data_IF_206556218137
#
_entry.id   IF_206556218137
#
_cell.length_a   1.000
_cell.length_b   1.000
_cell.length_c   1.000
_cell.angle_alpha   90.00
_cell.angle_beta   90.00
_cell.angle_gamma   90.00
#
_symmetry.space_group_name_H-M   'P 1'
#
loop_
_entity.id
_entity.type
_entity.pdbx_description
1 polymer ?
#
# COMPACT_ATOMS: atom_id res chain seq x y z
N UNK A 1 -1.43 -30.60 -9.20
CA UNK A 1 -1.76 -29.49 -9.23
C UNK A 1 -2.80 -29.45 -10.54
N UNK A 2 -3.68 -29.10 -10.20
CA UNK A 2 -4.75 -28.40 -11.42
C UNK A 2 -4.88 -27.02 -11.51
N UNK A 3 -4.76 -26.83 -12.69
CA UNK A 3 -4.40 -25.73 -13.55
C UNK A 3 -5.81 -25.41 -14.77
N UNK A 4 -5.68 -24.14 -15.03
CA UNK A 4 -6.47 -23.41 -16.33
C UNK A 4 -5.91 -23.95 -17.48
N UNK A 5 -6.13 -25.00 -18.74
CA UNK A 5 -5.41 -25.06 -19.74
C UNK A 5 -5.30 -24.02 -20.60
N UNK A 6 -6.22 -22.87 -20.42
CA UNK A 6 -5.84 -21.75 -20.94
C UNK A 6 -4.72 -20.80 -20.21
N UNK A 7 -3.79 -21.22 -19.01
CA UNK A 7 -3.67 -20.45 -18.85
C UNK A 7 -1.79 -20.91 -18.76
N UNK A 8 -1.43 -22.02 -19.27
CA UNK A 8 -0.28 -23.14 -19.33
C UNK A 8 0.90 -22.10 -19.92
N UNK A 9 0.46 -21.30 -20.99
CA UNK A 9 1.99 -20.25 -21.14
C UNK A 9 2.41 -19.15 -20.16
N UNK A 10 1.12 -18.40 -19.60
CA UNK A 10 1.81 -17.31 -18.50
C UNK A 10 1.75 -18.00 -17.45
N UNK A 11 0.94 -18.97 -17.22
CA UNK A 11 2.58 -19.44 -15.94
C UNK A 11 3.63 -20.17 -16.05
N UNK A 12 3.62 -20.68 -17.24
CA UNK A 12 5.14 -21.42 -17.63
C UNK A 12 6.28 -19.93 -17.58
N UNK A 13 5.51 -18.97 -18.30
CA UNK A 13 6.74 -17.68 -18.48
C UNK A 13 6.48 -17.44 -17.21
N UNK A 14 5.77 -17.03 -16.36
CA UNK A 14 5.66 -16.39 -14.61
C UNK A 14 6.60 -17.38 -14.09
N UNK A 15 6.80 -18.57 -14.05
CA UNK A 15 7.82 -19.23 -13.42
C UNK A 15 8.41 -19.29 -13.78
N UNK A 16 9.37 -19.21 -15.09
CA UNK A 16 10.20 -19.10 -15.50
C UNK A 16 11.13 -17.92 -14.77
N UNK A 17 9.91 -16.47 -15.48
CA UNK A 17 10.71 -15.20 -14.47
C UNK A 17 11.13 -15.74 -13.01
N UNK A 18 10.16 -16.22 -12.04
CA UNK A 18 10.38 -15.83 -10.56
C UNK A 18 11.57 -16.92 -10.58
N UNK A 19 11.84 -17.83 -11.35
CA UNK A 19 13.09 -18.78 -11.43
C UNK A 19 14.15 -17.83 -11.50
N UNK A 20 14.10 -17.11 -12.45
CA UNK A 20 15.37 -15.99 -12.85
C UNK A 20 15.55 -15.21 -11.74
N UNK A 21 14.61 -15.14 -10.97
CA UNK A 21 14.64 -14.05 -9.88
C UNK A 21 15.25 -14.81 -8.68
N UNK A 22 15.82 -16.14 -8.86
CA UNK A 22 16.13 -17.32 -7.53
C UNK A 22 14.60 -17.49 -6.15
N UNK A 23 13.52 -17.50 -7.75
CA UNK A 23 12.81 -18.75 -6.32
C UNK A 23 12.72 -20.15 -6.83
N UNK A 24 12.62 -20.87 -5.43
CA UNK A 24 13.18 -22.18 -5.81
C UNK A 24 11.91 -23.09 -5.40
N UNK A 25 10.90 -22.32 -4.89
CA UNK A 25 9.67 -23.67 -4.59
C UNK A 25 8.29 -22.99 -4.87
N UNK A 26 7.24 -23.13 -5.21
CA UNK A 26 5.99 -23.04 -5.11
C UNK A 26 5.00 -23.53 -4.80
N UNK A 27 4.08 -22.88 -4.04
CA UNK A 27 2.98 -23.40 -2.97
C UNK A 27 1.57 -22.51 -3.96
N UNK A 28 0.96 -23.88 -3.88
CA UNK A 28 -0.68 -23.90 -4.36
C UNK A 28 -1.85 -24.78 -3.84
N UNK A 29 -2.67 -23.86 -3.79
CA UNK A 29 -4.50 -25.12 -3.52
C UNK A 29 -4.75 -26.13 -4.06
N UNK A 30 -4.90 -27.39 -3.75
CA UNK A 30 -5.24 -27.69 -3.99
C UNK A 30 -6.60 -28.75 -4.69
N UNK A 31 -7.47 -27.45 -3.97
CA UNK A 31 -9.12 -27.57 -4.54
C UNK A 31 -9.77 -26.74 -5.66
N UNK A 32 -8.93 -25.75 -5.95
CA UNK A 32 -8.86 -25.09 -6.50
C UNK A 32 -8.35 -25.28 -8.12
N UNK A 33 -9.04 -24.28 -9.07
CA UNK A 33 -8.08 -24.45 -10.27
C UNK A 33 -7.13 -23.44 -10.81
N UNK A 34 -6.09 -23.35 -10.48
CA UNK A 34 -4.79 -22.74 -10.33
C UNK A 34 -4.88 -21.84 -11.73
N UNK A 35 -3.89 -20.45 -11.65
CA UNK A 35 -3.25 -20.00 -12.56
C UNK A 35 -2.18 -18.51 -12.17
N UNK A 36 -1.73 -18.06 -12.86
CA UNK A 36 -0.58 -17.12 -12.90
C UNK A 36 -0.84 -16.55 -11.72
N UNK A 37 -1.93 -16.01 -11.46
CA UNK A 37 -2.17 -15.10 -10.42
C UNK A 37 -2.36 -15.99 -8.61
N UNK A 38 -2.81 -17.56 -8.50
CA UNK A 38 -2.33 -18.25 -7.47
C UNK A 38 -2.06 -18.74 -7.30
N UNK A 39 -0.75 -18.36 -7.66
CA UNK A 39 0.87 -19.23 -7.38
C UNK A 39 1.22 -18.46 -6.26
N UNK A 40 1.79 -19.12 -5.50
CA UNK A 40 2.94 -17.99 -4.20
C UNK A 40 4.31 -18.85 -4.36
N UNK A 41 4.81 -17.84 -4.51
CA UNK A 41 6.42 -18.38 -4.90
C UNK A 41 7.25 -17.95 -3.83
N UNK A 42 8.38 -18.69 -3.29
CA UNK A 42 9.38 -18.59 -2.20
C UNK A 42 10.58 -19.76 -2.57
N UNK A 43 12.26 -18.41 -1.55
CA UNK A 43 12.97 -19.33 -1.96
C UNK A 43 13.50 -20.00 -1.55
N UNK A 44 12.99 -20.29 -0.42
CA UNK A 44 13.36 -22.00 0.41
C UNK A 44 12.15 -22.66 0.75
N UNK A 45 11.99 -23.72 1.00
CA UNK A 45 11.65 -24.70 1.20
C UNK A 45 10.71 -24.79 2.80
N UNK A 46 11.16 -24.33 3.82
CA UNK A 46 10.66 -23.92 5.08
C UNK A 46 9.62 -22.84 4.93
N UNK A 47 9.77 -21.77 4.30
CA UNK A 47 8.64 -21.11 4.05
C UNK A 47 7.90 -21.13 2.63
N UNK A 48 7.88 -21.87 1.99
CA UNK A 48 6.72 -22.62 1.08
C UNK A 48 5.50 -23.77 1.94
N UNK A 49 6.53 -24.21 3.12
CA UNK A 49 5.95 -25.36 4.14
C UNK A 49 5.06 -24.57 5.13
N UNK A 50 5.91 -23.53 5.89
CA UNK A 50 5.04 -22.88 6.64
C UNK A 50 4.15 -22.29 6.31
N UNK A 51 3.92 -21.46 4.79
CA UNK A 51 2.95 -21.11 4.18
C UNK A 51 1.93 -21.67 4.18
N UNK A 52 2.29 -23.38 3.45
CA UNK A 52 1.29 -24.26 3.46
C UNK A 52 0.30 -24.64 5.02
N UNK A 53 1.41 -24.74 6.05
CA UNK A 53 0.72 -25.04 7.66
C UNK A 53 -0.15 -24.16 7.92
N UNK A 54 0.30 -22.43 7.77
CA UNK A 54 -0.34 -21.85 8.38
C UNK A 54 -1.97 -21.58 7.65
N UNK A 55 -1.92 -21.93 6.20
CA UNK A 55 -3.25 -21.72 5.36
C UNK A 55 -4.32 -22.96 5.89
N UNK A 56 -3.51 -24.07 6.73
CA UNK A 56 -4.39 -25.07 6.46
C UNK A 56 -5.01 -24.62 7.93
N UNK A 57 -6.26 -24.63 7.86
CA UNK A 57 -6.78 -24.92 8.97
C UNK A 57 -7.32 -26.13 8.87
N UNK A 58 -7.22 -27.31 9.82
CA UNK A 58 -7.43 -28.48 9.82
C UNK A 58 -7.67 -29.17 8.87
N UNK A 59 -8.07 -28.84 7.12
CA UNK A 59 -7.64 -29.68 6.02
C UNK A 59 -6.29 -29.40 5.12
N UNK A 60 -5.50 -30.29 4.64
CA UNK A 60 -4.60 -29.99 4.11
C UNK A 60 -4.84 -29.32 2.81
N UNK A 61 -5.05 -28.37 2.33
CA UNK A 61 -5.62 -27.52 1.51
C UNK A 61 -4.10 -26.72 0.36
N UNK A 62 -3.35 -26.75 0.77
CA UNK A 62 -2.10 -26.41 0.24
C UNK A 62 -1.19 -26.70 0.13
N UNK A 63 -0.04 -27.12 -1.27
CA UNK A 63 0.91 -27.83 -1.37
C UNK A 63 1.82 -27.52 -1.56
N UNK A 64 3.05 -27.60 -1.74
CA UNK A 64 4.45 -27.43 -2.61
C UNK A 64 5.06 -28.13 -3.11
N UNK A 65 5.88 -27.75 -4.62
CA UNK A 65 6.44 -28.16 -5.53
C UNK A 65 7.87 -27.90 -5.46
N UNK A 66 8.55 -28.26 -6.32
CA UNK A 66 9.91 -27.07 -6.85
C UNK A 66 9.81 -26.55 -8.13
N UNK A 67 10.39 -24.81 -8.19
CA UNK A 67 9.68 -24.53 -9.83
C UNK A 67 10.39 -25.01 -11.11
N UNK A 68 11.57 -25.69 -10.69
CA UNK A 68 11.83 -26.39 -11.65
C UNK A 68 11.01 -27.79 -11.95
N UNK A 69 10.31 -28.27 -11.14
CA UNK A 69 9.49 -29.39 -11.81
C UNK A 69 8.15 -29.04 -11.95
N UNK A 70 7.86 -27.90 -11.46
CA UNK A 70 6.37 -27.13 -12.60
C UNK A 70 6.54 -26.34 -14.12
N UNK A 71 8.01 -25.80 -13.96
CA UNK A 71 8.67 -25.83 -15.31
C UNK A 71 8.61 -26.90 -16.37
N UNK A 72 9.27 -27.65 -16.02
CA UNK A 72 9.30 -29.16 -16.72
C UNK A 72 7.96 -29.21 -16.96
N UNK A 73 7.04 -29.41 -16.43
CA UNK A 73 5.35 -29.84 -16.35
C UNK A 73 4.65 -29.41 -17.28
N UNK A 74 5.15 -27.98 -17.02
CA UNK A 74 4.46 -26.62 -18.01
C UNK A 74 5.08 -26.56 -19.19
N UNK A 75 6.07 -26.77 -19.55
CA UNK A 75 6.93 -27.26 -20.80
C UNK A 75 6.50 -28.59 -21.52
N UNK A 76 6.11 -28.98 -20.89
CA UNK A 76 5.71 -30.70 -21.37
C UNK A 76 4.58 -30.39 -21.75
N UNK A 77 3.68 -29.67 -21.15
CA UNK A 77 2.44 -29.53 -21.60
C UNK A 77 2.31 -28.40 -22.62
N UNK A 78 3.25 -27.19 -22.76
CA UNK A 78 3.06 -26.39 -23.90
C UNK A 78 3.32 -26.73 -25.57
N UNK A 79 4.53 -27.70 -25.34
CA UNK A 79 4.90 -28.34 -26.20
C UNK A 79 3.69 -29.58 -26.62
N UNK A 80 3.03 -29.64 -25.96
CA UNK A 80 2.22 -31.35 -26.11
C UNK A 80 1.01 -31.64 -27.45
N UNK A 81 0.83 -30.08 -28.27
CA UNK A 81 0.09 -30.53 -29.19
C UNK A 81 -1.88 -30.01 -28.62
N UNK A 82 -1.83 -30.42 -27.36
CA UNK A 82 -3.10 -30.52 -26.41
C UNK A 82 -3.48 -28.87 -26.63
N UNK A 83 -4.62 -28.49 -26.95
CA UNK A 83 -4.91 -27.29 -27.47
C UNK A 83 -5.20 -26.86 -25.94
N UNK A 84 -4.59 -25.92 -25.92
CA UNK A 84 -4.20 -24.36 -24.35
C UNK A 84 -4.76 -23.60 -24.37
N UNK A 85 -5.67 -23.44 -25.41
CA UNK A 85 -6.56 -22.04 -25.85
C UNK A 85 -7.97 -22.39 -24.81
N UNK A 86 -8.49 -23.65 -24.45
CA UNK A 86 -9.59 -23.96 -23.75
C UNK A 86 -9.92 -23.67 -22.32
N UNK A 87 -10.96 -23.21 -21.67
CA UNK A 87 -10.91 -22.92 -20.52
C UNK A 87 -11.16 -24.56 -19.69
N UNK A 88 -10.51 -25.26 -19.92
CA UNK A 88 -10.67 -26.88 -18.79
C UNK A 88 -9.42 -26.94 -18.14
N UNK A 89 -10.02 -28.01 -17.08
CA UNK A 89 -8.75 -27.99 -15.95
C UNK A 89 -8.06 -29.36 -16.07
N UNK A 90 -6.97 -28.84 -15.83
CA UNK A 90 -5.86 -30.21 -16.10
C UNK A 90 -4.91 -30.49 -14.59
N UNK A 91 -4.82 -31.81 -14.29
CA UNK A 91 -3.92 -31.98 -13.56
C UNK A 91 -2.32 -32.45 -14.15
N UNK A 92 -1.47 -31.42 -14.12
CA UNK A 92 -0.09 -31.21 -14.55
C UNK A 92 0.55 -31.97 -13.93
N UNK A 93 0.78 -32.25 -12.66
CA UNK A 93 2.33 -32.35 -11.15
C UNK A 93 2.51 -33.79 -12.01
N UNK A 94 4.08 -33.98 -12.71
CA UNK A 94 4.63 -34.92 -13.01
C UNK A 94 3.90 -35.51 -14.46
N UNK A 95 3.16 -34.57 -15.20
CA UNK A 95 2.94 -34.29 -16.54
C UNK A 95 4.15 -34.49 -17.62
N UNK A 96 5.29 -33.81 -17.58
CA UNK A 96 6.22 -34.52 -17.64
C UNK A 96 6.68 -35.85 -18.04
N UNK A 97 6.68 -36.36 -16.59
CA UNK A 97 6.95 -38.13 -16.88
C UNK A 97 6.13 -38.55 -16.91
N UNK A 98 4.53 -38.24 -17.58
CA UNK A 98 3.69 -39.65 -17.87
C UNK A 98 4.08 -39.18 -19.31
N UNK A 99 4.51 -38.05 -19.95
CA UNK A 99 4.56 -37.42 -20.97
C UNK A 99 5.70 -38.50 -21.91
N UNK A 100 6.94 -38.22 -21.21
CA UNK A 100 8.23 -38.86 -21.35
C UNK A 100 8.12 -40.54 -21.59
N UNK A 101 7.18 -41.06 -20.72
CA UNK A 101 6.76 -42.67 -21.59
C UNK A 101 5.90 -42.35 -22.59
N UNK A 102 5.61 -41.90 -23.35
CA UNK A 102 4.48 -41.43 -24.28
C UNK A 102 5.09 -40.74 -25.69
N UNK A 103 6.70 -40.07 -25.43
CA UNK A 103 6.67 -39.31 -26.89
C UNK A 103 8.41 -39.68 -26.68
N UNK A 104 8.77 -40.53 -27.58
CA UNK A 104 10.05 -40.57 -28.30
C UNK A 104 9.99 -39.95 -29.70
N UNK A 105 9.01 -39.01 -30.01
CA UNK A 105 9.02 -38.28 -31.19
C UNK A 105 8.62 -37.09 -31.57
N UNK A 106 8.56 -35.80 -32.12
CA UNK A 106 8.35 -35.09 -32.58
C UNK A 106 7.95 -33.46 -31.79
N UNK A 107 8.82 -32.69 -31.62
CA UNK A 107 9.24 -31.34 -32.24
C UNK A 107 8.04 -30.45 -32.69
N UNK A 108 7.83 -29.50 -32.00
CA UNK A 108 8.08 -27.96 -31.91
C UNK A 108 7.63 -27.28 -32.90
N UNK A 109 6.37 -26.26 -32.72
CA UNK A 109 6.33 -25.26 -34.00
C UNK A 109 5.92 -24.07 -33.16
N UNK A 110 6.60 -23.00 -33.60
CA UNK A 110 6.52 -21.80 -33.25
C UNK A 110 5.20 -21.31 -33.96
N UNK A 111 4.28 -20.21 -33.62
CA UNK A 111 2.97 -19.54 -34.29
C UNK A 111 3.43 -18.00 -33.71
N UNK A 112 3.07 -16.69 -33.95
CA UNK A 112 3.24 -15.86 -34.14
C UNK A 112 1.77 -15.12 -33.69
N UNK A 113 1.74 -15.38 -32.61
CA UNK A 113 0.33 -14.85 -32.38
C UNK A 113 0.36 -14.26 -30.65
N UNK A 114 -0.25 -12.90 -31.17
CA UNK A 114 -0.04 -12.21 -29.69
C UNK A 114 -0.57 -12.70 -28.23
N UNK A 115 0.31 -13.02 -27.55
CA UNK A 115 -0.10 -13.65 -26.66
C UNK A 115 -1.67 -12.90 -25.45
N UNK A 116 -2.86 -13.58 -25.59
CA UNK A 116 -4.04 -12.85 -25.24
C UNK A 116 -3.96 -13.08 -23.57
N UNK A 117 -3.74 -13.41 -23.26
CA UNK A 117 -3.32 -13.60 -21.58
C UNK A 117 -2.35 -12.81 -21.09
N UNK A 118 -1.53 -12.72 -21.93
CA UNK A 118 -0.55 -11.48 -21.64
C UNK A 118 -0.83 -10.44 -21.39
N UNK A 119 -1.48 -9.90 -22.47
CA UNK A 119 -2.33 -8.75 -22.52
C UNK A 119 -3.46 -8.32 -21.53
N UNK A 120 -4.39 -9.49 -20.77
CA UNK A 120 -4.91 -9.09 -19.69
C UNK A 120 -4.56 -9.43 -18.70
N UNK A 121 -3.68 -9.81 -18.45
CA UNK A 121 -2.70 -9.89 -17.49
C UNK A 121 -2.37 -8.25 -17.36
N UNK A 122 -1.93 -7.57 -17.86
CA UNK A 122 -1.28 -6.06 -17.99
C UNK A 122 -2.29 -5.31 -17.85
N UNK A 123 -3.40 -5.93 -18.13
CA UNK A 123 -4.75 -4.76 -18.53
C UNK A 123 -5.03 -4.49 -17.06
N UNK A 124 -4.86 -5.83 -16.13
CA UNK A 124 -5.73 -5.93 -14.44
C UNK A 124 -4.50 -5.62 -13.87
N UNK A 125 -2.60 -5.57 -14.29
CA UNK A 125 -2.04 -4.85 -13.47
C UNK A 125 -2.31 -3.35 -13.70
N UNK A 126 -2.59 -2.99 -14.70
CA UNK A 126 -2.69 -1.24 -14.89
C UNK A 126 -4.30 -0.59 -14.28
N UNK A 127 -5.01 -1.88 -13.87
CA UNK A 127 -6.45 -1.69 -13.31
C UNK A 127 -6.09 -1.08 -12.11
N UNK A 128 -5.54 -2.40 -11.13
CA UNK A 128 -5.10 -2.40 -9.79
C UNK A 128 -4.16 -1.45 -9.18
N UNK A 129 -3.07 -1.23 -10.29
CA UNK A 129 -2.06 0.15 -9.78
C UNK A 129 -2.36 1.34 -9.87
N UNK A 130 -4.01 1.59 -10.30
CA UNK A 130 -5.11 2.86 -10.75
C UNK A 130 -4.51 3.90 -12.07
N UNK A 131 -4.28 3.02 -12.81
CA UNK A 131 -4.13 3.89 -14.16
C UNK A 131 -5.40 3.35 -14.45
N UNK A 132 -6.02 2.25 -14.39
CA UNK A 132 -7.46 1.95 -15.06
C UNK A 132 -7.37 0.98 -16.17
N UNK A 133 -8.21 1.40 -17.14
CA UNK A 133 -8.62 0.70 -18.48
C UNK A 133 -8.32 1.30 -19.79
N UNK A 134 -7.92 2.54 -19.63
CA UNK A 134 -7.67 3.59 -21.10
C UNK A 134 -6.77 3.42 -21.59
N UNK A 135 -5.71 2.83 -21.47
CA UNK A 135 -4.86 1.90 -21.77
C UNK A 135 -4.61 0.75 -23.42
N UNK A 136 -6.03 0.52 -23.05
CA UNK A 136 -6.19 -1.36 -23.40
C UNK A 136 -5.77 -1.31 -24.83
N UNK A 137 -6.20 -0.52 -25.98
CA UNK A 137 -5.84 -0.36 -27.05
C UNK A 137 -4.41 -0.07 -27.23
N UNK A 138 -4.19 1.03 -26.81
CA UNK A 138 -2.46 1.33 -26.72
C UNK A 138 -1.65 0.79 -26.17
N UNK A 139 -1.83 -0.56 -25.56
CA UNK A 139 -0.91 -1.46 -25.29
C UNK A 139 -0.84 -2.76 -25.48
N UNK A 140 -2.54 -2.93 -26.33
CA UNK A 140 -2.44 -3.89 -27.28
C UNK A 140 -1.64 -3.91 -28.79
N UNK A 141 -1.79 -2.64 -29.21
CA UNK A 141 -1.42 -2.20 -30.17
C UNK A 141 0.33 -2.16 -30.06
N UNK A 142 0.79 -1.19 -28.90
CA UNK A 142 2.80 -1.78 -28.87
C UNK A 142 2.69 -3.29 -28.59
N UNK A 143 2.02 -4.08 -27.84
CA UNK A 143 2.19 -5.80 -27.94
C UNK A 143 2.59 -6.41 -29.51
N UNK A 144 1.70 -5.79 -30.44
CA UNK A 144 1.82 -5.90 -31.30
C UNK A 144 2.69 -5.90 -32.51
N UNK A 145 3.51 -4.44 -32.09
CA UNK A 145 4.53 -4.60 -32.96
C UNK A 145 5.64 -5.13 -32.95
N UNK A 146 5.71 -5.50 -31.69
CA UNK A 146 6.77 -6.61 -30.97
C UNK A 146 7.98 -5.89 -30.49
N UNK A 147 7.80 -4.59 -30.21
CA UNK A 147 9.27 -3.57 -29.53
C UNK A 147 9.64 -4.36 -28.31
N UNK A 148 10.70 -4.53 -28.10
CA UNK A 148 11.54 -5.04 -26.78
C UNK A 148 11.24 -4.46 -25.64
N UNK A 149 10.69 -3.30 -25.78
CA UNK A 149 10.65 -2.37 -24.95
C UNK A 149 10.05 -0.95 -25.03
N UNK A 150 8.91 -0.66 -24.59
CA UNK A 150 7.98 0.50 -24.66
C UNK A 150 7.60 1.12 -23.59
N UNK A 151 6.87 2.44 -24.09
CA UNK A 151 6.18 3.58 -22.62
C UNK A 151 5.12 4.03 -23.10
N UNK A 152 4.21 3.74 -22.17
CA UNK A 152 3.14 4.88 -22.05
C UNK A 152 2.86 5.76 -20.98
N UNK A 153 2.53 7.23 -21.51
CA UNK A 153 2.03 8.19 -20.29
C UNK A 153 0.76 8.49 -20.29
N UNK A 154 0.82 8.95 -19.06
CA UNK A 154 -0.31 9.76 -18.49
C UNK A 154 -0.44 10.99 -17.94
N UNK A 155 -1.06 11.95 -17.88
CA UNK A 155 -1.02 13.31 -17.04
C UNK A 155 -2.49 13.56 -16.90
N UNK A 156 -2.27 14.25 -15.70
CA UNK A 156 -2.95 14.48 -14.73
C UNK A 156 -3.11 15.16 -13.67
N UNK A 157 -4.31 16.42 -13.30
CA UNK A 157 -4.40 17.01 -12.56
C UNK A 157 -4.97 16.44 -10.81
N UNK A 158 -4.33 17.06 -10.18
CA UNK A 158 -4.45 16.21 -8.35
C UNK A 158 -4.63 17.54 -7.49
N UNK A 159 -5.86 17.75 -7.36
CA UNK A 159 -5.78 19.04 -6.70
C UNK A 159 -5.30 20.13 -7.47
N UNK A 160 -4.23 20.66 -7.06
CA UNK A 160 -3.82 21.88 -7.96
C UNK A 160 -2.53 21.51 -8.46
N UNK A 161 -1.82 20.13 -8.34
CA UNK A 161 -0.51 19.95 -8.50
C UNK A 161 -1.06 18.91 -10.12
N UNK A 162 0.12 19.11 -10.88
CA UNK A 162 -0.04 18.43 -12.02
C UNK A 162 1.12 17.69 -11.81
N UNK A 163 0.54 16.20 -12.51
CA UNK A 163 1.24 14.59 -12.52
C UNK A 163 1.46 14.12 -14.18
N UNK A 164 2.76 13.60 -14.48
CA UNK A 164 3.04 13.35 -15.36
C UNK A 164 3.39 11.72 -14.62
N UNK A 165 3.09 9.97 -15.47
CA UNK A 165 3.19 8.94 -15.09
C UNK A 165 3.90 8.73 -16.35
N UNK A 166 4.89 7.75 -16.43
CA UNK A 166 5.72 7.33 -17.70
C UNK A 166 5.73 5.92 -17.33
N UNK A 167 5.22 4.91 -18.13
CA UNK A 167 4.73 3.42 -17.42
C UNK A 167 5.53 2.81 -18.18
N UNK A 168 6.65 1.80 -17.68
CA UNK A 168 7.80 1.07 -18.77
C UNK A 168 7.76 -0.48 -18.73
N UNK A 169 7.02 -0.80 -20.05
CA UNK A 169 7.09 -2.35 -20.25
C UNK A 169 8.14 -2.79 -20.91
N UNK A 170 8.48 -3.74 -20.51
CA UNK A 170 9.65 -4.48 -21.94
C UNK A 170 9.12 -5.94 -21.76
N UNK A 171 9.31 -6.77 -22.91
CA UNK A 171 9.57 -8.48 -23.12
C UNK A 171 10.31 -8.74 -21.92
N UNK A 172 10.00 -10.21 -21.71
CA UNK A 172 10.96 -10.98 -20.94
C UNK A 172 12.18 -11.18 -22.21
N UNK A 173 13.52 -11.80 -21.61
CA UNK A 173 14.50 -12.45 -22.49
C UNK A 173 14.41 -13.60 -22.43
N UNK A 174 13.48 -14.44 -22.02
CA UNK A 174 13.53 -15.74 -21.54
C UNK A 174 11.81 -16.28 -22.51
N UNK A 175 11.07 -15.45 -22.91
CA UNK A 175 10.00 -15.63 -23.54
C UNK A 175 9.25 -14.52 -24.49
N UNK A 176 8.42 -14.53 -24.79
CA UNK A 176 7.31 -14.12 -25.79
C UNK A 176 6.60 -12.85 -24.87
N UNK A 177 6.68 -13.23 -23.57
CA UNK A 177 5.56 -12.13 -22.41
C UNK A 177 6.20 -10.86 -22.26
N UNK A 178 5.24 -10.06 -22.33
CA UNK A 178 5.99 -8.46 -21.85
C UNK A 178 4.80 -8.24 -20.39
N UNK A 179 6.01 -7.41 -19.54
CA UNK A 179 6.03 -6.71 -17.85
C UNK A 179 6.30 -5.36 -18.10
N UNK A 180 4.66 -5.24 -17.19
CA UNK A 180 4.75 -3.69 -16.82
C UNK A 180 5.55 -3.78 -15.11
N UNK A 181 7.51 -3.06 -15.64
CA UNK A 181 8.30 -3.13 -14.53
C UNK A 181 7.89 -2.13 -13.82
N UNK A 182 7.75 -0.75 -14.06
CA UNK A 182 7.52 0.78 -13.44
C UNK A 182 7.11 1.78 -13.56
N UNK A 183 6.62 2.56 -12.97
CA UNK A 183 5.87 3.89 -13.63
C UNK A 183 6.64 4.85 -12.86
N UNK A 184 7.84 5.93 -13.92
CA UNK A 184 7.90 7.01 -13.76
C UNK A 184 6.96 8.59 -13.33
N UNK A 185 7.09 8.69 -12.16
CA UNK A 185 6.49 10.13 -11.67
C UNK A 185 7.06 11.66 -11.92
N UNK A 186 6.95 12.28 -12.20
CA UNK A 186 7.11 13.43 -12.52
C UNK A 186 5.84 14.79 -11.55
N UNK A 187 5.86 15.09 -10.94
CA UNK A 187 5.27 15.72 -9.47
C UNK A 187 5.46 17.43 -9.69
N UNK A 188 4.87 18.24 -10.47
CA UNK A 188 4.89 19.89 -10.33
C UNK A 188 3.98 20.27 -9.51
N UNK A 189 4.21 21.18 -8.23
CA UNK A 189 3.36 21.32 -7.72
C UNK A 189 3.35 23.03 -8.13
N UNK A 190 1.83 23.53 -7.97
CA UNK A 190 1.69 24.57 -8.23
C UNK A 190 2.18 25.82 -7.64
N UNK A 191 2.95 26.08 -6.89
CA UNK A 191 3.74 26.81 -6.48
C UNK A 191 5.33 27.07 -6.99
N UNK A 192 5.66 25.30 -6.98
CA UNK A 192 6.91 25.47 -7.72
C UNK A 192 7.08 25.39 -8.88
N UNK A 193 8.50 25.52 -9.03
CA UNK A 193 9.56 25.61 -10.73
C UNK A 193 10.04 24.97 -10.79
N UNK A 194 10.14 23.60 -9.96
CA UNK A 194 10.58 22.55 -10.05
C UNK A 194 9.50 20.81 -10.09
N UNK A 195 9.81 20.00 -10.85
CA UNK A 195 9.21 18.90 -10.35
C UNK A 195 10.14 17.75 -9.56
N UNK A 196 9.43 17.29 -8.80
CA UNK A 196 9.72 16.21 -7.75
C UNK A 196 9.70 14.76 -8.71
N UNK A 197 10.64 14.40 -8.86
CA UNK A 197 10.86 12.98 -10.05
C UNK A 197 10.87 11.98 -9.16
N UNK A 198 10.29 11.08 -9.37
CA UNK A 198 10.42 9.27 -8.09
C UNK A 198 9.87 7.92 -9.60
N UNK A 199 10.34 7.09 -9.31
CA UNK A 199 10.34 6.03 -9.96
C UNK A 199 9.90 4.91 -8.92
N UNK A 200 8.79 4.42 -9.27
CA UNK A 200 8.18 3.29 -8.47
C UNK A 200 8.21 1.74 -9.34
N UNK A 201 8.56 0.85 -8.62
CA UNK A 201 8.83 -0.48 -8.99
C UNK A 201 7.74 -1.23 -9.15
N UNK A 202 6.96 -2.13 -10.25
CA UNK A 202 6.39 -2.59 -9.62
C UNK A 202 6.53 -4.48 -9.84
N UNK A 203 6.12 -5.02 -8.65
CA UNK A 203 6.09 -6.59 -8.11
C UNK A 203 5.30 -7.58 -8.27
N UNK A 204 5.04 -8.50 -8.87
CA UNK A 204 4.10 -9.60 -9.18
C UNK A 204 3.80 -10.18 -8.25
N UNK A 205 4.56 -10.00 -6.95
CA UNK A 205 3.96 -10.63 -5.78
C UNK A 205 3.66 -9.96 -4.56
N UNK A 206 3.01 -8.84 -5.49
CA UNK A 206 1.86 -7.87 -4.60
C UNK A 206 3.16 -6.15 -3.87
N UNK A 207 2.24 -5.67 -2.88
CA UNK A 207 2.86 -4.50 -2.43
C UNK A 207 3.09 -3.16 -2.97
N UNK A 208 2.30 -3.38 -4.42
CA UNK A 208 2.67 -2.45 -5.42
C UNK A 208 2.09 -1.21 -4.65
N UNK A 209 2.73 0.16 -5.15
CA UNK A 209 1.86 1.15 -4.61
C UNK A 209 1.41 1.80 -6.37
N UNK A 210 0.02 2.34 -5.55
CA UNK A 210 -0.58 3.05 -7.06
C UNK A 210 -0.54 4.14 -7.26
N UNK A 211 -0.93 4.92 -8.43
CA UNK A 211 -0.67 6.09 -8.67
C UNK A 211 -0.84 7.00 -7.61
N UNK A 212 -2.09 7.48 -7.22
CA UNK A 212 -2.81 7.67 -5.65
C UNK A 212 -2.03 7.68 -4.77
N UNK A 213 -1.02 6.36 -4.24
CA UNK A 213 -0.72 6.34 -3.05
C UNK A 213 1.01 7.38 -3.97
N UNK A 214 1.71 7.03 -4.78
CA UNK A 214 2.37 7.67 -5.39
C UNK A 214 2.39 8.98 -5.20
N UNK A 215 1.13 9.93 -5.62
CA UNK A 215 0.74 11.04 -5.36
C UNK A 215 1.06 11.53 -4.03
N UNK A 216 0.31 10.50 -2.80
CA UNK A 216 0.75 11.36 -1.41
C UNK A 216 1.94 10.92 -0.98
N UNK A 217 2.82 10.35 -1.33
CA UNK A 217 4.57 10.01 -1.11
C UNK A 217 5.11 10.70 -1.28
N UNK A 218 4.87 11.46 -2.70
CA UNK A 218 5.22 12.61 -3.17
C UNK A 218 5.12 14.60 -2.87
N UNK A 219 3.76 13.64 -1.96
CA UNK A 219 3.05 15.18 -1.11
C UNK A 219 3.69 15.34 0.43
N UNK A 220 4.73 14.37 0.41
CA UNK A 220 5.51 13.76 1.84
C UNK A 220 4.40 13.34 2.72
N UNK A 221 3.13 12.56 2.35
CA UNK A 221 2.47 11.55 3.27
C UNK A 221 3.20 10.42 3.43
N UNK A 222 2.78 9.47 4.43
CA UNK A 222 3.35 8.29 4.84
C UNK A 222 1.58 7.06 3.77
N UNK A 223 2.46 6.03 3.53
CA UNK A 223 1.07 4.95 2.97
C UNK A 223 1.75 3.55 3.64
N UNK A 224 0.68 3.13 4.09
CA UNK A 224 1.09 1.65 4.58
C UNK A 224 0.58 0.51 3.76
N UNK A 225 1.66 -0.33 3.68
CA UNK A 225 1.26 -1.22 3.10
C UNK A 225 2.10 -2.82 3.73
N UNK A 226 0.83 -4.19 3.32
CA UNK A 226 1.74 -5.07 3.66
C UNK A 226 2.71 -5.60 2.06
N UNK A 227 3.84 -5.77 2.60
CA UNK A 227 5.28 -6.00 2.06
C UNK A 227 5.47 -7.26 1.99
N UNK A 228 6.40 -7.71 1.16
CA UNK A 228 6.69 -9.60 1.10
C UNK A 228 8.27 -8.84 2.22
N UNK A 229 8.99 -9.66 2.53
CA UNK A 229 10.65 -9.42 2.58
C UNK A 229 11.33 -10.57 1.77
N UNK A 230 12.90 -10.96 1.56
CA UNK A 230 13.40 -11.78 0.45
C UNK A 230 12.81 -13.13 0.83
N UNK A 231 12.79 -13.27 2.05
CA UNK A 231 12.30 -14.86 2.31
C UNK A 231 10.89 -15.38 1.68
N UNK A 232 9.88 -13.47 1.89
CA UNK A 232 8.95 -14.08 0.96
C UNK A 232 7.81 -13.98 2.07
N UNK A 233 7.88 -13.47 3.45
CA UNK A 233 7.17 -13.18 4.88
C UNK A 233 6.33 -12.16 4.44
N UNK A 234 5.05 -11.90 4.84
CA UNK A 234 4.27 -10.84 4.45
C UNK A 234 4.87 -10.03 6.08
N UNK A 235 4.78 -8.75 5.54
CA UNK A 235 5.18 -7.98 6.96
C UNK A 235 4.44 -6.24 6.52
N UNK A 236 3.56 -6.22 6.89
CA UNK A 236 3.31 -4.41 7.59
C UNK A 236 3.99 -2.95 7.82
N UNK A 237 4.23 -2.53 6.74
CA UNK A 237 5.24 -1.21 6.96
C UNK A 237 4.65 0.26 6.46
N UNK A 238 4.68 1.39 7.12
CA UNK A 238 4.35 2.38 6.60
C UNK A 238 5.60 2.80 6.12
N UNK A 239 5.11 3.72 4.85
CA UNK A 239 6.38 3.81 3.81
C UNK A 239 6.45 5.65 4.01
N UNK A 240 7.53 5.95 3.74
CA UNK A 240 7.24 8.15 3.55
C UNK A 240 9.02 7.82 2.73
N UNK A 241 8.54 9.20 1.97
CA UNK A 241 9.93 9.51 1.03
C UNK A 241 10.68 10.30 2.30
N UNK A 242 12.12 10.23 1.99
CA UNK A 242 13.01 11.15 2.93
C UNK A 242 13.68 11.82 1.05
N UNK A 243 13.01 13.29 1.29
CA UNK A 243 13.22 14.18 0.03
C UNK A 243 14.64 14.38 0.38
N UNK A 244 15.70 14.04 1.74
CA UNK A 244 16.85 14.64 1.96
C UNK A 244 17.88 13.85 1.16
N UNK A 245 17.90 12.38 0.72
CA UNK A 245 18.53 11.30 0.01
C UNK A 245 18.38 10.83 -0.93
N UNK A 246 18.98 10.92 -1.77
CA UNK A 246 18.46 10.41 -3.32
C UNK A 246 19.50 9.05 -3.36
N UNK A 247 18.98 8.07 -4.42
CA UNK A 247 20.25 6.72 -4.55
C UNK A 247 20.77 7.67 -6.12
N UNK A 248 21.61 6.39 -6.61
CA UNK A 248 22.39 6.41 -7.51
C UNK A 248 21.72 6.48 -9.24
N UNK A 249 20.47 6.12 -8.74
CA UNK A 249 19.48 6.95 -10.16
C UNK A 249 18.57 7.95 -9.40
N UNK A 250 18.47 8.97 -8.70
CA UNK A 250 18.39 9.94 -8.22
C UNK A 250 16.95 9.37 -7.83
N UNK A 251 16.09 8.20 -7.34
CA UNK A 251 15.01 8.31 -6.88
C UNK A 251 15.67 8.74 -4.95
N UNK A 252 14.80 9.57 -4.26
CA UNK A 252 14.28 9.60 -3.28
C UNK A 252 14.57 8.11 -2.53
N UNK A 253 15.21 8.30 -1.43
CA UNK A 253 15.27 7.19 -0.25
C UNK A 253 13.71 7.23 0.38
N UNK A 254 13.57 6.11 0.54
CA UNK A 254 12.36 5.39 1.17
C UNK A 254 12.73 5.25 2.44
N UNK A 255 11.77 5.29 3.44
CA UNK A 255 11.53 5.50 4.99
C UNK A 255 10.58 4.07 5.52
N UNK A 256 10.72 3.15 6.07
CA UNK A 256 10.27 2.42 6.50
C UNK A 256 9.93 2.03 8.40
N UNK A 257 8.41 2.46 8.65
CA UNK A 257 8.33 2.06 9.47
C UNK A 257 7.84 0.79 9.78
N UNK A 258 7.92 -0.21 10.06
CA UNK A 258 7.70 -1.69 10.45
C UNK A 258 6.84 -1.53 11.50
N UNK A 259 6.00 -2.96 11.50
CA UNK A 259 4.63 -3.02 12.22
C UNK A 259 5.23 -2.52 14.21
N UNK A 260 6.38 -3.27 13.68
CA UNK A 260 7.53 -3.73 14.95
C UNK A 260 7.83 -1.88 15.62
N UNK A 261 7.83 -0.94 15.05
CA UNK A 261 8.17 0.32 15.03
C UNK A 261 6.76 0.90 16.38
N UNK A 262 5.98 0.16 16.16
CA UNK A 262 5.15 0.75 17.56
C UNK A 262 4.01 2.10 17.04
N UNK A 263 4.13 2.56 15.35
CA UNK A 263 3.02 3.19 15.43
C UNK A 263 1.51 2.56 15.38
N UNK A 264 0.23 3.14 16.11
CA UNK A 264 -0.93 2.85 15.56
C UNK A 264 -1.67 3.74 15.75
N UNK A 265 -2.07 3.75 14.38
CA UNK A 265 -2.94 4.46 13.91
C UNK A 265 -4.40 4.82 14.28
N UNK A 266 -4.87 3.32 14.73
CA UNK A 266 -5.94 3.59 15.48
C UNK A 266 -6.46 4.01 16.82
N UNK A 267 -4.82 3.99 18.12
CA UNK A 267 -5.02 4.64 18.65
C UNK A 267 -4.73 6.17 18.82
N UNK A 268 -3.57 6.50 17.54
CA UNK A 268 -3.50 7.58 17.02
C UNK A 268 -4.67 8.73 17.12
N UNK A 269 -5.96 8.07 16.14
CA UNK A 269 -6.81 9.11 15.41
C UNK A 269 -7.77 8.99 16.82
N UNK A 270 -8.04 7.83 17.59
CA UNK A 270 -8.69 8.04 18.86
C UNK A 270 -8.66 9.11 20.10
N UNK A 271 -7.57 9.71 19.81
CA UNK A 271 -7.10 10.98 20.92
C UNK A 271 -7.34 11.86 20.46
N UNK A 272 -8.49 12.12 19.09
CA UNK A 272 -9.24 13.33 18.98
C UNK A 272 -10.32 12.87 18.91
N UNK A 273 -11.05 14.14 19.25
CA UNK A 273 -12.72 14.10 19.22
C UNK A 273 -13.36 14.19 17.90
N UNK A 274 -13.32 12.74 17.32
CA UNK A 274 -13.43 12.89 15.87
C UNK A 274 -15.08 12.28 15.76
N UNK A 275 -15.84 12.68 15.19
CA UNK A 275 -17.26 12.20 15.20
C UNK A 275 -17.38 10.67 14.54
N UNK A 276 -16.91 10.78 13.17
CA UNK A 276 -16.21 9.75 12.31
C UNK A 276 -15.83 8.23 13.24
N UNK A 277 -15.73 8.30 14.39
CA UNK A 277 -15.06 7.40 14.94
C UNK A 277 -16.12 6.35 15.90
N UNK A 278 -17.34 7.34 16.13
CA UNK A 278 -18.52 6.63 16.46
C UNK A 278 -19.58 5.41 15.73
N UNK A 279 -19.10 5.74 14.68
CA UNK A 279 -19.64 4.59 13.48
C UNK A 279 -18.93 4.22 13.15
N UNK A 280 -19.07 2.45 12.90
CA UNK A 280 -18.40 1.67 12.61
C UNK A 280 -17.34 1.83 11.10
N UNK A 281 -18.43 1.65 10.55
CA UNK A 281 -18.06 1.70 9.05
C UNK A 281 -17.12 3.34 8.48
N UNK A 282 -17.77 4.53 9.61
CA UNK A 282 -16.91 5.81 8.95
C UNK A 282 -15.81 5.75 9.89
N UNK A 283 -15.27 4.99 11.20
CA UNK A 283 -14.49 4.59 11.17
C UNK A 283 -13.50 3.85 10.54
N UNK A 284 -13.59 2.85 10.19
CA UNK A 284 -13.31 1.45 9.23
C UNK A 284 -12.52 2.75 7.77
N UNK A 285 -13.52 2.81 6.97
CA UNK A 285 -13.31 3.99 5.89
C UNK A 285 -12.24 5.35 6.02
N UNK A 286 -12.45 5.51 7.08
CA UNK A 286 -11.39 6.68 7.76
C UNK A 286 -10.01 6.07 7.74
N UNK A 287 -9.99 5.12 8.81
CA UNK A 287 -8.59 4.35 8.78
C UNK A 287 -8.08 3.49 7.36
N UNK A 288 -8.33 3.50 6.53
CA UNK A 288 -8.56 2.85 5.40
C UNK A 288 -7.94 4.22 4.32
N UNK A 289 -8.87 5.20 4.56
CA UNK A 289 -8.22 6.28 3.47
C UNK A 289 -7.09 6.62 4.25
N UNK A 290 -6.76 7.09 5.45
CA UNK A 290 -5.34 7.02 6.05
C UNK A 290 -3.87 6.25 5.68
N UNK A 291 -4.83 4.97 5.68
CA UNK A 291 -3.48 3.87 5.31
C UNK A 291 -2.99 4.18 3.73
N UNK A 292 -3.97 4.64 2.88
CA UNK A 292 -3.44 5.05 1.69
C UNK A 292 -2.87 6.31 1.25
N UNK A 293 -2.17 6.58 2.62
CA UNK A 293 -1.92 8.10 2.67
C UNK A 293 -2.85 9.38 2.25
N UNK A 294 -3.89 9.09 1.90
CA UNK A 294 -4.61 10.25 2.15
C UNK A 294 -4.63 11.25 3.18
N UNK A 295 -5.13 12.78 2.81
CA UNK A 295 -5.37 14.13 3.69
C UNK A 295 -6.80 13.55 3.81
N UNK A 296 -7.51 13.44 4.95
CA UNK A 296 -8.51 13.22 5.19
C UNK A 296 -9.31 13.88 6.09
N UNK A 297 -10.45 14.80 5.18
CA UNK A 297 -11.48 15.61 5.81
C UNK A 297 -12.24 14.92 6.60
N UNK A 298 -12.23 15.07 8.39
CA UNK A 298 -12.82 14.80 9.67
C UNK A 298 -13.68 16.17 10.50
N UNK A 299 -15.03 15.72 11.39
CA UNK A 299 -15.22 16.82 12.20
C UNK A 299 -15.01 16.04 13.76
N UNK A 300 -14.46 17.41 14.22
CA UNK A 300 -13.85 17.38 15.26
C UNK A 300 -14.93 17.95 16.07
N UNK A 301 -15.25 17.06 17.33
CA UNK A 301 -16.59 17.47 18.39
C UNK A 301 -15.82 18.53 20.30
N UNK A 302 -15.62 19.62 19.57
CA UNK A 302 -14.78 20.04 21.16
C UNK A 302 -15.77 20.67 21.84
N UNK A 303 -16.25 20.76 23.37
CA UNK A 303 -17.45 21.12 23.86
C UNK A 303 -19.10 21.00 23.34
N UNK A 304 -18.72 20.25 22.47
CA UNK A 304 -20.22 20.22 21.81
C UNK A 304 -20.37 21.00 20.54
N UNK A 305 -19.21 21.71 20.15
CA UNK A 305 -18.99 22.62 19.05
C UNK A 305 -18.19 21.49 17.81
N UNK A 306 -19.19 21.67 16.82
CA UNK A 306 -18.42 20.34 15.25
C UNK A 306 -17.70 21.41 14.67
N UNK A 307 -16.67 21.12 14.21
CA UNK A 307 -16.21 21.80 13.64
C UNK A 307 -15.06 20.81 11.96
N UNK A 308 -14.88 21.42 11.09
CA UNK A 308 -14.32 20.52 9.66
C UNK A 308 -12.58 20.45 9.85
N UNK A 309 -12.47 19.35 10.29
CA UNK A 309 -10.42 19.76 10.08
C UNK A 309 -9.95 18.57 9.08
N UNK A 310 -9.00 18.44 8.88
CA UNK A 310 -8.12 17.23 7.82
C UNK A 310 -7.35 16.88 8.70
N UNK A 311 -7.01 15.12 8.78
CA UNK A 311 -5.84 14.43 9.25
C UNK A 311 -5.61 14.10 8.29
N UNK A 312 -3.76 13.17 8.93
CA UNK A 312 -2.82 12.60 8.07
C UNK A 312 -2.10 11.85 8.93
N UNK A 313 -2.09 10.20 8.68
CA UNK A 313 -1.10 9.62 9.47
C UNK A 313 0.29 10.22 9.64
N UNK A 314 1.28 10.08 10.65
CA UNK A 314 2.47 10.65 11.21
C UNK A 314 3.54 9.44 11.77
N UNK A 315 3.22 8.26 11.20
CA UNK A 315 3.91 6.83 11.77
C UNK A 315 5.64 7.41 12.64
N UNK A 316 6.53 8.33 11.71
CA UNK A 316 7.41 9.00 12.05
C UNK A 316 7.59 9.72 14.00
N UNK A 317 6.27 10.27 13.89
CA UNK A 317 6.36 10.47 15.44
C UNK A 317 5.15 10.13 16.38
N UNK A 318 4.28 8.96 15.28
CA UNK A 318 3.61 7.71 16.26
C UNK A 318 2.36 8.81 16.64
N UNK A 319 2.07 9.69 15.55
CA UNK A 319 0.83 10.25 15.70
C UNK A 319 -0.01 10.63 14.73
N UNK A 320 -0.79 11.49 14.69
CA UNK A 320 -1.55 11.56 13.38
C UNK A 320 -1.15 13.45 13.32
N UNK A 321 -1.02 13.92 11.94
CA UNK A 321 -0.79 15.85 11.92
C UNK A 321 -2.60 15.94 11.18
N UNK A 322 -2.54 17.19 12.00
CA UNK A 322 -4.46 17.82 12.18
C UNK A 322 -3.93 19.28 11.51
N UNK A 323 -5.00 19.45 10.66
CA UNK A 323 -5.08 21.04 9.72
C UNK A 323 -6.33 21.77 10.19
N UNK A 324 -6.19 22.58 10.40
CA UNK A 324 -7.85 23.63 9.96
C UNK A 324 -8.48 23.56 8.64
N UNK A 325 -9.62 24.39 7.96
CA UNK A 325 -10.31 24.68 6.92
C UNK A 325 -8.92 25.15 6.00
N UNK A 326 -8.21 26.03 6.62
CA UNK A 326 -7.31 26.77 5.61
C UNK A 326 -6.07 25.75 5.65
N UNK A 327 -6.15 24.43 5.66
CA UNK A 327 -4.53 24.14 5.47
C UNK A 327 -3.87 24.26 6.95
N UNK A 328 -3.83 24.97 7.42
CA UNK A 328 -2.97 25.63 8.64
C UNK A 328 -2.77 24.06 9.29
N UNK A 329 -1.42 23.92 9.72
CA UNK A 329 -0.90 22.80 10.89
C UNK A 329 -1.63 23.23 12.54
N UNK A 330 -1.91 22.44 12.81
CA UNK A 330 -2.61 22.77 14.94
C UNK A 330 -1.70 22.08 14.96
N UNK A 331 -0.86 22.42 16.22
CA UNK A 331 0.49 21.80 16.73
C UNK A 331 -0.64 21.96 18.67
N UNK A 332 -0.73 20.24 18.54
CA UNK A 332 -1.28 20.26 20.13
C UNK A 332 -0.24 20.37 21.17
N UNK A 333 0.81 21.54 21.10
CA UNK A 333 1.33 22.20 22.44
C UNK A 333 0.77 23.62 22.70
N UNK A 334 0.05 24.19 21.34
CA UNK A 334 -0.59 25.78 22.19
C UNK A 334 -2.08 25.26 22.40
N UNK A 335 -2.64 24.06 21.74
CA UNK A 335 -4.06 24.00 22.67
C UNK A 335 -4.06 23.29 24.33
N UNK A 336 -2.86 23.59 25.13
CA UNK A 336 -2.57 23.28 26.25
C UNK A 336 -2.73 24.82 27.08
N UNK A 337 -2.38 25.83 26.26
CA UNK A 337 -2.48 26.90 26.56
C UNK A 337 -4.11 27.75 26.24
N UNK A 338 -4.47 27.08 25.28
CA UNK A 338 -6.03 27.68 24.79
C UNK A 338 -6.64 26.87 25.90
N UNK A 339 -6.80 25.64 26.07
CA UNK A 339 -7.08 24.92 27.43
C UNK A 339 -7.12 25.58 28.55
N UNK A 340 -5.84 26.14 28.89
CA UNK A 340 -5.81 26.89 30.36
C UNK A 340 -5.93 28.55 30.01
N UNK A 341 -6.52 29.17 29.25
CA UNK A 341 -7.09 30.41 28.73
C UNK A 341 -8.85 30.10 29.31
N UNK A 342 -9.20 29.03 28.56
CA UNK A 342 -10.48 28.75 28.58
C UNK A 342 -10.75 28.49 30.32
N UNK A 343 -10.33 27.77 31.18
CA UNK A 343 -10.43 27.74 32.38
C UNK A 343 -10.29 28.59 33.17
N UNK A 344 -9.08 29.71 32.79
CA UNK A 344 -9.02 31.34 33.44
C UNK A 344 -10.19 32.08 33.26
N UNK A 345 -10.73 32.00 32.19
CA UNK A 345 -12.14 33.29 31.47
C UNK A 345 -13.74 32.63 32.07
N UNK A 346 -13.32 31.25 32.68
CA UNK A 346 -15.08 30.78 33.13
C UNK A 346 -14.29 30.36 34.77
N UNK A 347 -13.37 30.58 35.34
CA UNK A 347 -13.12 31.40 36.56
C UNK A 347 -14.03 32.65 37.12
N UNK A 348 -13.10 33.62 36.30
CA UNK A 348 -13.22 35.24 36.41
C UNK A 348 -15.25 35.49 35.98
N UNK A 349 -15.92 34.35 35.56
CA UNK A 349 -17.32 34.35 35.51
C UNK A 349 -18.22 34.35 36.07
N UNK A 350 -17.66 33.49 37.80
CA UNK A 350 -18.16 33.10 38.57
C UNK A 350 -17.99 34.06 39.98
N UNK A 351 -17.47 35.29 39.81
CA UNK A 351 -17.10 36.21 40.49
C UNK A 351 -17.84 37.09 40.49
N UNK A 352 -19.13 37.64 39.64
CA UNK A 352 -19.48 38.61 39.52
C UNK A 352 -20.93 38.65 39.25
N UNK A 353 -21.41 37.71 40.32
CA UNK A 353 -22.94 37.22 40.39
C UNK A 353 -23.00 37.00 41.52
N UNK A 354 -22.85 37.86 42.63
CA UNK A 354 -23.64 38.26 44.09
C UNK A 354 -22.84 39.21 44.71
N UNK A 355 -23.59 40.46 44.68
CA UNK A 355 -23.91 41.74 45.53
C UNK A 355 -24.79 42.64 44.39
N UNK A 356 -25.92 42.53 44.91
CA UNK A 356 -27.08 43.74 45.46
C UNK A 356 -28.34 43.08 45.32
N UNK A 357 -29.11 43.37 47.06
CA UNK A 357 -29.13 44.47 47.95
C UNK A 357 -29.12 43.81 49.92
N UNK A 358 -28.90 44.17 50.49
CA UNK A 358 -29.45 45.60 50.95
C UNK A 358 -28.88 45.74 52.82
N UNK A 359 -29.08 46.99 52.91
CA UNK A 359 -28.55 47.19 54.20
C UNK A 359 -29.08 46.90 55.48
N UNK A 360 -27.88 46.94 56.95
CA UNK A 360 -28.01 47.22 58.13
C UNK A 360 -26.76 47.03 59.01
N UNK A 361 -26.10 48.03 59.42
CA UNK A 361 -26.06 47.88 61.38
C UNK A 361 -24.84 47.21 61.86
N UNK A 362 -23.44 48.25 62.10
CA UNK A 362 -22.63 48.04 62.94
C UNK A 362 -21.62 47.12 63.87
N UNK A 363 -20.46 47.48 62.89
CA UNK A 363 -18.92 47.27 64.54
C UNK A 363 -18.23 46.59 64.07
N UNK A 364 -17.14 47.72 64.13
CA UNK A 364 -15.67 46.85 63.51
C UNK A 364 -14.68 46.71 65.13
N UNK A 365 -13.72 46.34 65.59
CA UNK A 365 -12.48 46.85 64.73
C UNK A 365 -11.55 45.33 64.80
N UNK A 366 -11.17 46.33 63.57
CA UNK A 366 -9.55 45.79 63.50
C UNK A 366 -8.41 45.07 64.01
N UNK A 367 -7.60 44.10 63.21
CA UNK A 367 -5.81 44.27 63.66
C UNK A 367 -5.11 43.49 62.19
N UNK A 368 -4.43 44.54 61.79
CA UNK A 368 -3.02 43.68 61.68
C UNK A 368 -2.42 42.50 60.67
N UNK A 369 -1.64 42.92 59.45
CA UNK A 369 -0.15 42.39 59.24
C UNK A 369 -0.08 41.08 59.31
N UNK A 370 0.46 40.43 58.09
CA UNK A 370 1.50 40.60 57.92
C UNK A 370 2.04 39.26 56.42
N UNK A 371 2.82 40.12 55.62
CA UNK A 371 3.30 39.24 54.63
C UNK A 371 4.77 39.00 55.29
N UNK A 372 4.85 37.42 54.83
CA UNK A 372 6.36 36.97 55.00
C UNK A 372 6.53 35.84 54.30
N UNK A 373 7.68 36.08 53.02
CA UNK A 373 8.04 35.17 52.14
C UNK A 373 9.42 34.41 53.13
N UNK A 374 9.72 33.11 52.80
CA UNK A 374 10.70 32.27 53.19
C UNK A 374 10.89 30.83 52.26
N UNK A 375 11.22 30.05 51.15
CA UNK A 375 12.40 29.54 50.93
C UNK A 375 12.83 28.71 51.70
N UNK A 376 13.62 27.83 51.15
CA UNK A 376 14.37 26.44 51.28
C UNK A 376 13.53 25.02 52.49
N UNK A 377 14.08 24.38 52.55
CA UNK A 377 14.72 23.40 51.43
C UNK A 377 14.39 21.73 51.22
N UNK A 378 15.11 21.25 50.39
CA UNK A 378 14.85 19.47 50.32
C UNK A 378 14.84 19.02 52.27
N UNK A 379 14.69 17.51 51.39
CA UNK A 379 15.39 16.21 51.57
C UNK A 379 14.43 15.64 50.53
#
# INVERSE_FOLDING_TARGET
MTIDLSDSEMMLSFTQEMASLGYQYVAFDIEIVNNSNTLEFYRNILDAQEYCSVMTNDAGYFENLPVKSLINDLEALVNSGIDITCKEAIEITGFANRREKSELLDNNLNSNIMNQKNLEYLKDQLKYTGFGETFDLDLKEKMMQGEKEFKISREGVYGSDSMNAVLNFKKSDQTDMYFFNSYHVSLQKENSKESLDQTFYINSTGGNITLKEAYNLMEGRSVNKDLKNKDGELYNSWIKIDFKQTDEAGNFKLNHYHQNYGYDLEASVAKHSIKELDTPKFKEDLLNSLKKGNLQSVTFVVGGVESKMFIEANPQFKTVKVYDENMQRINHRESKEEKKSILENQSASKDQKKSSDGDSDSSEPEKKNNNRKSKSHSI
#
